data_IF_587078172205
#
_entry.id   IF_587078172205
#
_cell.length_a   1.000
_cell.length_b   1.000
_cell.length_c   1.000
_cell.angle_alpha   90.00
_cell.angle_beta   90.00
_cell.angle_gamma   90.00
#
_symmetry.space_group_name_H-M   'P 1'
#
loop_
_entity.id
_entity.type
_entity.pdbx_description
1 polymer ?
#
# COMPACT_ATOMS: atom_id res chain seq x y z
N UNK A 1 -22.63 -7.71 -10.47
CA UNK A 1 -21.91 -7.53 -9.66
C UNK A 1 -21.16 -5.98 -9.85
N UNK A 2 -21.52 -5.84 -9.13
CA UNK A 2 -20.52 -4.33 -8.70
C UNK A 2 -19.11 -4.39 -8.98
N UNK A 3 -18.19 -3.65 -10.06
CA UNK A 3 -16.87 -3.33 -10.46
C UNK A 3 -16.40 -3.01 -8.99
N UNK A 4 -15.51 -3.75 -7.87
CA UNK A 4 -15.14 -3.47 -6.97
C UNK A 4 -14.04 -2.66 -7.55
N UNK A 5 -13.46 -1.76 -6.11
CA UNK A 5 -12.58 -0.75 -6.18
C UNK A 5 -11.49 -1.40 -6.51
N UNK A 6 -10.22 -1.12 -7.61
CA UNK A 6 -9.48 -2.40 -7.66
C UNK A 6 -8.98 -2.17 -6.48
N UNK A 7 -8.23 -3.66 -6.43
CA UNK A 7 -7.55 -3.91 -5.10
C UNK A 7 -7.73 -3.73 -3.82
N UNK A 8 -9.22 -3.45 -3.99
CA UNK A 8 -9.76 -3.40 -2.46
C UNK A 8 -9.89 -4.54 -1.36
N UNK A 9 -9.37 -4.40 -0.17
CA UNK A 9 -9.49 -5.51 0.67
C UNK A 9 -9.51 -5.28 1.80
N UNK A 10 -10.26 -5.54 3.23
CA UNK A 10 -10.05 -5.51 4.82
C UNK A 10 -8.77 -6.17 4.92
N UNK A 11 -7.74 -5.76 5.98
CA UNK A 11 -7.27 -6.79 6.74
C UNK A 11 -7.62 -7.03 7.73
N UNK A 12 -9.36 -7.26 8.23
CA UNK A 12 -9.74 -7.92 9.63
C UNK A 12 -9.46 -9.86 9.20
N UNK A 13 -9.33 -10.24 10.61
CA UNK A 13 -9.55 -11.72 10.27
C UNK A 13 -7.86 -12.31 10.27
N UNK A 14 -7.39 -11.77 10.01
CA UNK A 14 -5.39 -12.04 10.15
C UNK A 14 -5.89 -12.34 11.49
N UNK A 15 -4.63 -13.51 11.66
CA UNK A 15 -4.54 -14.32 13.28
C UNK A 15 -3.10 -12.87 13.61
N UNK A 16 -3.15 -12.63 14.32
CA UNK A 16 -1.93 -11.56 15.44
C UNK A 16 -1.58 -12.44 16.38
N UNK A 17 -1.12 -11.35 17.58
CA UNK A 17 -0.44 -11.92 18.95
C UNK A 17 -2.05 -12.77 19.46
N UNK A 18 -1.05 -13.24 20.29
CA UNK A 18 -1.60 -14.67 20.90
C UNK A 18 -2.99 -15.13 20.79
N UNK A 19 -2.65 -15.66 19.00
CA UNK A 19 -4.10 -15.86 18.60
C UNK A 19 -5.27 -15.05 18.51
N UNK A 20 -5.42 -14.01 18.95
CA UNK A 20 -6.65 -13.07 18.37
C UNK A 20 -6.71 -12.37 17.23
N UNK A 21 -7.64 -12.15 16.56
CA UNK A 21 -8.04 -11.67 15.31
C UNK A 21 -7.70 -10.69 14.59
N UNK A 22 -7.90 -9.58 13.68
CA UNK A 22 -7.38 -8.33 12.99
C UNK A 22 -8.90 -7.59 13.22
N UNK A 23 -9.06 -6.62 14.02
CA UNK A 23 -10.40 -6.41 13.74
C UNK A 23 -11.31 -6.18 12.55
N UNK A 24 -12.38 -6.81 12.14
CA UNK A 24 -12.95 -6.33 10.78
C UNK A 24 -13.79 -4.79 11.16
N UNK A 25 -13.44 -4.50 9.80
CA UNK A 25 -14.10 -3.50 9.57
C UNK A 25 -13.83 -1.94 9.60
N UNK A 26 -12.17 -1.97 10.02
CA UNK A 26 -11.31 -1.09 10.77
C UNK A 26 -9.95 -0.65 9.36
N UNK A 27 -9.41 -1.48 8.94
CA UNK A 27 -8.41 -1.65 8.09
C UNK A 27 -8.70 -2.14 6.60
N UNK A 28 -8.43 -1.41 5.48
CA UNK A 28 -8.74 -1.42 4.53
C UNK A 28 -7.67 -1.26 3.62
N UNK A 29 -7.08 -1.97 2.64
CA UNK A 29 -6.36 -1.55 1.14
C UNK A 29 -6.72 -1.42 0.09
N UNK A 30 -6.61 -0.41 -0.70
CA UNK A 30 -6.99 -0.16 -1.97
C UNK A 30 -6.05 0.58 -3.16
N UNK A 31 -6.52 0.11 -4.54
CA UNK A 31 -5.50 1.43 -5.44
C UNK A 31 -6.50 2.68 -5.23
N UNK A 32 -6.03 3.57 -5.93
CA UNK A 32 -6.81 4.94 -6.05
C UNK A 32 -8.35 5.09 -6.03
N UNK A 33 -8.89 6.04 -5.31
CA UNK A 33 -10.79 6.38 -5.65
C UNK A 33 -11.01 7.13 -6.63
N UNK A 34 -10.09 7.20 -8.29
CA UNK A 34 -10.59 8.20 -8.81
C UNK A 34 -11.74 7.21 -9.88
N UNK A 35 -12.10 7.95 -10.16
CA UNK A 35 -13.42 8.44 -11.38
C UNK A 35 -14.51 7.20 -10.54
N UNK A 36 -15.04 6.82 -9.33
CA UNK A 36 -15.50 6.16 -8.93
C UNK A 36 -17.30 6.05 -9.52
N UNK A 37 -17.43 4.49 -9.85
CA UNK A 37 -19.47 4.94 -9.52
C UNK A 37 -20.79 5.26 -8.80
N UNK A 38 -21.50 5.56 -8.38
CA UNK A 38 -21.89 5.91 -7.45
C UNK A 38 -22.04 4.57 -6.51
N UNK A 39 -22.30 3.48 -7.23
CA UNK A 39 -22.39 2.19 -6.51
C UNK A 39 -20.81 2.00 -5.09
N UNK A 40 -20.06 2.52 -6.16
CA UNK A 40 -18.41 2.40 -5.63
C UNK A 40 -18.48 3.37 -4.42
N UNK A 41 -18.86 5.02 -4.88
CA UNK A 41 -18.90 5.95 -3.69
C UNK A 41 -20.01 5.49 -2.91
N UNK A 42 -20.84 4.94 -2.80
CA UNK A 42 -22.00 4.43 -1.96
C UNK A 42 -21.31 3.41 -0.76
N UNK A 43 -20.82 2.25 -1.08
CA UNK A 43 -19.96 1.45 -0.81
C UNK A 43 -19.05 1.87 0.44
N UNK A 44 -18.09 3.24 -0.04
CA UNK A 44 -16.71 3.57 0.84
C UNK A 44 -18.10 4.69 1.51
N UNK A 45 -18.63 5.00 1.54
CA UNK A 45 -19.16 6.32 2.43
C UNK A 45 -20.32 5.51 3.51
N UNK A 46 -20.93 4.55 2.95
CA UNK A 46 -22.41 4.09 3.60
C UNK A 46 -22.05 2.88 3.76
N UNK A 47 -21.78 1.88 3.40
CA UNK A 47 -20.77 0.53 3.85
C UNK A 47 -20.17 0.29 4.78
N UNK A 48 -19.24 0.72 3.86
CA UNK A 48 -17.85 0.47 4.98
C UNK A 48 -17.85 1.80 5.78
N UNK A 49 -18.13 2.71 5.63
CA UNK A 49 -18.29 4.17 6.71
C UNK A 49 -16.93 4.76 6.71
N UNK A 50 -16.25 4.67 5.49
CA UNK A 50 -14.83 5.22 5.81
C UNK A 50 -14.39 6.60 6.41
N UNK A 51 -14.37 6.82 7.43
CA UNK A 51 -13.52 7.53 8.35
C UNK A 51 -12.54 8.54 7.60
N UNK A 52 -11.80 7.99 7.44
CA UNK A 52 -10.01 8.43 6.62
C UNK A 52 -9.36 7.79 5.87
N UNK A 53 -8.95 8.52 4.54
CA UNK A 53 -8.53 8.07 3.56
C UNK A 53 -7.07 8.48 3.62
N UNK A 54 -5.58 7.67 3.33
CA UNK A 54 -4.25 7.79 3.46
C UNK A 54 -4.29 7.36 2.07
N UNK A 55 -3.72 8.51 1.62
CA UNK A 55 -3.00 8.55 0.11
C UNK A 55 -1.30 9.09 0.10
N UNK A 56 -0.70 7.85 -0.23
CA UNK A 56 0.52 7.54 -0.73
C UNK A 56 1.14 7.88 -1.33
N UNK A 57 0.71 9.04 -2.73
CA UNK A 57 0.97 9.26 -3.78
C UNK A 57 1.56 10.35 -3.52
N UNK A 58 2.36 10.62 -4.81
CA UNK A 58 3.38 11.89 -4.89
C UNK A 58 1.79 13.18 -5.62
N UNK A 59 2.44 14.77 -5.82
CA UNK A 59 1.69 15.47 -6.14
C UNK A 59 1.35 15.64 -7.73
N UNK A 60 1.70 14.78 -8.03
CA UNK A 60 1.78 14.34 -9.72
C UNK A 60 0.59 13.52 -10.11
N UNK A 61 0.52 11.99 -9.87
CA UNK A 61 -0.10 11.41 -9.54
C UNK A 61 -1.44 11.92 -8.68
N UNK A 62 -1.75 12.81 -8.35
CA UNK A 62 -2.89 13.02 -7.33
C UNK A 62 -3.68 14.23 -8.63
N UNK A 63 -2.77 14.94 -9.25
CA UNK A 63 -3.56 15.99 -9.62
C UNK A 63 -3.91 15.26 -11.24
N UNK A 64 -3.23 14.31 -11.71
CA UNK A 64 -4.07 13.58 -12.85
C UNK A 64 -4.52 12.35 -12.26
N UNK A 65 -4.78 12.15 -11.06
CA UNK A 65 -5.88 11.39 -10.95
C UNK A 65 -6.09 11.62 -9.20
N UNK A 66 -7.53 12.52 -9.30
CA UNK A 66 -7.59 13.28 -8.18
C UNK A 66 -8.40 12.23 -7.71
N UNK A 67 -8.36 11.54 -6.10
CA UNK A 67 -9.78 10.18 -5.13
C UNK A 67 -10.69 11.81 -5.36
N UNK A 68 -12.03 10.94 -5.11
CA UNK A 68 -13.23 10.87 -4.77
C UNK A 68 -12.99 11.53 -3.18
N UNK A 69 -13.43 12.49 -2.74
CA UNK A 69 -13.05 13.11 -1.53
C UNK A 69 -14.92 13.55 -1.09
N UNK A 70 -15.43 13.47 0.69
CA UNK A 70 -16.40 13.97 0.62
C UNK A 70 -16.41 14.68 1.77
N UNK A 71 -17.15 15.63 2.44
CA UNK A 71 -17.15 16.48 3.71
C UNK A 71 -16.60 16.32 4.65
N UNK A 72 -17.19 14.88 5.42
CA UNK A 72 -16.84 14.43 6.53
C UNK A 72 -15.57 13.25 6.22
N UNK A 73 -14.75 13.03 5.16
CA UNK A 73 -13.72 12.35 5.03
C UNK A 73 -12.36 13.05 5.93
N UNK A 74 -11.80 12.41 6.51
CA UNK A 74 -10.37 12.98 6.42
C UNK A 74 -9.38 12.44 5.75
N UNK A 75 -8.91 12.73 4.61
CA UNK A 75 -8.12 12.71 3.38
C UNK A 75 -6.73 13.45 3.98
N UNK A 76 -5.91 12.56 4.41
CA UNK A 76 -3.86 12.35 4.63
C UNK A 76 -3.63 12.36 3.70
N UNK A 77 -2.39 12.74 3.63
CA UNK A 77 -1.34 13.15 1.91
C UNK A 77 -0.19 12.90 2.77
N UNK A 78 0.53 11.25 2.72
CA UNK A 78 1.38 11.41 3.21
C UNK A 78 2.69 10.60 1.96
N UNK A 79 2.97 11.21 1.11
CA UNK A 79 3.96 11.12 -0.02
C UNK A 79 5.76 10.51 0.67
N UNK A 80 5.33 9.06 0.53
CA UNK A 80 6.21 7.85 0.98
C UNK A 80 7.45 8.38 -0.45
N UNK A 81 7.34 8.33 -1.43
CA UNK A 81 8.40 8.61 -2.22
C UNK A 81 8.46 9.77 -2.81
N UNK A 82 8.37 11.06 -2.21
CA UNK A 82 8.65 12.23 -2.50
C UNK A 82 10.82 12.18 -2.30
N UNK A 83 11.02 12.01 -1.50
CA UNK A 83 12.56 11.97 -1.86
C UNK A 83 13.16 10.95 -3.20
N UNK A 84 12.68 10.17 -3.57
CA UNK A 84 12.81 8.91 -4.23
C UNK A 84 12.94 9.97 -5.70
N UNK A 85 14.13 10.32 -6.57
CA UNK A 85 14.29 10.55 -7.69
C UNK A 85 13.58 9.70 -8.84
N UNK A 86 12.93 8.94 -8.27
CA UNK A 86 12.18 7.61 -8.90
C UNK A 86 10.76 7.81 -8.87
N UNK A 87 9.96 8.21 -9.81
CA UNK A 87 8.19 8.57 -9.83
C UNK A 87 7.77 7.15 -10.79
N UNK A 88 8.26 6.12 -10.06
CA UNK A 88 7.93 4.99 -10.65
C UNK A 88 6.30 4.56 -11.08
N UNK A 89 5.40 5.32 -10.78
CA UNK A 89 3.68 5.33 -10.79
C UNK A 89 3.19 5.78 -11.69
N UNK A 90 4.23 6.59 -12.03
CA UNK A 90 3.45 7.06 -13.57
C UNK A 90 3.66 6.34 -14.68
N UNK A 91 2.37 5.92 -15.49
CA UNK A 91 2.66 5.27 -16.39
C UNK A 91 3.85 5.12 -18.19
N UNK A 92 4.01 6.64 -18.26
CA UNK A 92 4.87 7.00 -18.61
C UNK A 92 5.78 6.87 -18.38
N UNK A 93 6.59 6.99 -17.18
CA UNK A 93 8.27 6.21 -16.56
C UNK A 93 8.04 4.69 -16.74
N UNK A 94 7.02 4.22 -16.77
CA UNK A 94 6.83 2.49 -16.80
C UNK A 94 7.34 2.30 -18.45
N UNK A 95 6.62 3.10 -19.23
CA UNK A 95 6.56 2.88 -20.22
C UNK A 95 8.11 3.75 -20.78
N UNK A 96 8.69 4.41 -20.32
CA UNK A 96 10.31 5.08 -20.26
C UNK A 96 11.29 4.25 -20.04
N UNK A 97 10.82 3.07 -19.67
CA UNK A 97 11.82 2.16 -18.29
C UNK A 97 12.93 1.38 -19.60
N UNK A 98 13.90 1.79 -19.03
CA UNK A 98 14.89 0.36 -19.92
C UNK A 98 14.44 -0.95 -19.06
N UNK A 99 15.40 -1.86 -19.56
CA UNK A 99 15.37 -2.88 -19.61
C UNK A 99 15.96 -3.51 -18.09
N UNK A 100 15.99 -3.03 -17.08
CA UNK A 100 16.09 -2.97 -15.57
C UNK A 100 14.73 -3.09 -14.71
N UNK A 101 13.46 -2.69 -15.26
CA UNK A 101 12.13 -3.21 -14.43
C UNK A 101 12.58 -3.54 -12.72
N UNK A 102 13.06 -4.90 -12.85
CA UNK A 102 12.90 -5.48 -12.13
C UNK A 102 13.95 -5.75 -10.34
N UNK A 103 15.02 -4.96 -10.96
CA UNK A 103 15.83 -3.90 -10.38
C UNK A 103 15.59 -2.83 -9.79
N UNK A 104 14.89 -1.99 -10.57
CA UNK A 104 13.94 -0.83 -9.79
C UNK A 104 13.41 -0.65 -8.95
N UNK A 105 12.51 -2.05 -9.38
CA UNK A 105 11.57 -2.45 -8.36
C UNK A 105 12.02 -2.93 -7.05
N UNK A 106 13.03 -3.44 -7.16
CA UNK A 106 13.42 -4.19 -6.02
C UNK A 106 14.57 -2.78 -5.03
N UNK A 107 14.70 -1.75 -5.75
CA UNK A 107 15.28 -0.29 -5.27
C UNK A 107 14.03 0.68 -4.23
N UNK A 108 13.35 0.44 -5.53
CA UNK A 108 12.31 0.84 -4.72
C UNK A 108 11.51 0.57 -3.74
N UNK A 109 11.96 -0.60 -3.04
CA UNK A 109 11.37 -1.44 -1.53
C UNK A 109 12.80 -0.92 -1.20
N UNK A 110 13.95 -0.51 -1.18
CA UNK A 110 15.08 -0.66 -0.12
C UNK A 110 14.45 1.08 0.04
N UNK A 111 14.36 1.66 -1.15
CA UNK A 111 13.83 3.21 -0.84
C UNK A 111 12.75 3.58 0.26
N UNK A 112 12.03 3.04 0.18
CA UNK A 112 10.55 2.53 1.30
C UNK A 112 11.22 1.87 2.41
N UNK A 113 11.71 1.42 2.59
CA UNK A 113 12.72 1.02 3.92
C UNK A 113 13.41 2.30 4.70
N UNK A 114 13.98 3.19 3.80
CA UNK A 114 15.43 3.54 4.52
C UNK A 114 14.90 5.75 4.13
N UNK A 115 14.28 5.79 3.01
CA UNK A 115 14.08 7.19 2.44
C UNK A 115 13.95 8.14 3.70
N UNK A 116 13.62 9.52 3.90
CA UNK A 116 13.54 10.02 5.19
C UNK A 116 12.32 10.68 5.14
N UNK A 117 11.24 10.43 3.52
CA UNK A 117 9.86 10.54 3.34
C UNK A 117 9.32 9.56 3.95
N UNK A 118 9.77 8.45 3.25
CA UNK A 118 8.97 7.10 3.70
C UNK A 118 8.72 6.89 5.14
N UNK A 119 9.85 6.87 5.71
CA UNK A 119 9.66 6.32 7.25
C UNK A 119 9.02 7.88 8.06
N UNK A 120 9.27 9.37 7.61
CA UNK A 120 8.43 9.98 7.96
C UNK A 120 6.54 9.33 7.65
N UNK A 121 6.29 9.23 6.28
CA UNK A 121 4.56 9.03 6.52
C UNK A 121 4.64 7.91 6.68
N UNK A 122 5.11 6.97 6.57
CA UNK A 122 4.77 5.15 7.94
C UNK A 122 4.81 5.82 9.15
N UNK A 123 5.78 6.67 9.71
CA UNK A 123 5.47 7.25 11.20
C UNK A 123 3.89 7.80 11.45
N UNK A 124 3.94 9.22 10.44
CA UNK A 124 2.47 9.84 10.52
C UNK A 124 1.52 8.58 10.90
N UNK A 125 1.11 7.77 9.67
CA UNK A 125 0.48 6.90 9.14
C UNK A 125 0.11 6.16 10.32
N UNK A 126 1.46 5.63 10.66
CA UNK A 126 0.87 4.19 12.62
C UNK A 126 0.47 5.10 13.06
N UNK A 127 0.87 6.42 13.46
CA UNK A 127 0.68 7.16 14.69
C UNK A 127 -0.84 7.76 14.72
N UNK A 128 -1.36 7.62 13.63
CA UNK A 128 -2.62 8.59 13.22
C UNK A 128 -3.57 6.87 13.52
N UNK A 129 -2.92 5.49 13.81
CA UNK A 129 -3.94 4.40 13.97
C UNK A 129 -4.15 4.16 15.38
N UNK A 130 -3.60 4.76 15.94
CA UNK A 130 -3.42 4.65 17.40
C UNK A 130 -3.70 5.98 17.99
N UNK A 131 -3.82 7.07 18.06
CA UNK A 131 -4.45 8.17 18.34
C UNK A 131 -5.50 8.49 17.63
N UNK A 132 -6.53 7.92 16.45
CA UNK A 132 -7.56 8.40 16.27
C UNK A 132 -8.31 7.41 15.91
N UNK A 133 -8.36 5.56 16.36
CA UNK A 133 -8.62 4.75 15.44
C UNK A 133 -10.11 4.50 15.36
N UNK A 134 -10.48 5.15 13.80
CA UNK A 134 -11.44 5.01 13.19
C UNK A 134 -11.05 4.07 11.50
N UNK A 135 -12.27 3.64 11.13
CA UNK A 135 -12.41 3.01 9.81
C UNK A 135 -11.61 3.61 8.84
N UNK A 136 -10.40 2.82 8.41
CA UNK A 136 -8.89 3.39 7.52
C UNK A 136 -8.93 3.13 5.93
N UNK A 137 -8.92 4.03 5.05
CA UNK A 137 -8.61 2.92 4.21
C UNK A 137 -7.19 4.05 3.73
N UNK A 138 -6.10 3.00 3.08
CA UNK A 138 -4.95 3.34 2.66
C UNK A 138 -4.23 3.34 1.25
N UNK A 139 -3.98 3.68 0.48
CA UNK A 139 -3.24 3.65 -1.22
C UNK A 139 -2.95 4.20 -1.81
N UNK A 140 -2.07 3.76 -2.96
CA UNK A 140 -1.52 4.60 -3.73
C UNK A 140 -1.91 4.44 -5.10
N UNK A 141 -1.42 4.65 -6.25
CA UNK A 141 -1.75 4.75 -7.62
C UNK A 141 -2.66 3.08 -7.27
N UNK A 142 -1.70 1.87 -7.55
CA UNK A 142 -2.08 0.75 -7.69
C UNK A 142 -2.83 -0.04 -6.62
N UNK A 143 -2.43 0.63 -5.44
CA UNK A 143 -2.63 -0.45 -4.56
C UNK A 143 -2.02 -1.61 -3.96
N UNK A 144 -0.76 -1.64 -4.38
CA UNK A 144 0.38 -2.59 -4.26
C UNK A 144 1.71 -2.47 -3.72
N UNK A 145 2.25 -1.30 -4.36
CA UNK A 145 3.72 -1.56 -3.47
C UNK A 145 3.70 -0.71 -2.13
N UNK A 146 4.13 0.77 -2.15
CA UNK A 146 3.23 1.84 -1.13
C UNK A 146 2.52 1.17 -0.39
N UNK A 147 1.10 0.85 -0.80
CA UNK A 147 -0.06 0.07 -0.02
C UNK A 147 0.72 -1.04 1.12
N UNK A 148 1.69 -2.35 -0.04
CA UNK A 148 1.61 -3.07 0.12
C UNK A 148 3.05 -3.40 1.40
N UNK A 149 3.67 -2.24 1.38
CA UNK A 149 4.59 -2.06 2.52
C UNK A 149 3.78 -1.53 3.67
N UNK A 150 2.76 -0.48 3.85
CA UNK A 150 2.38 -0.02 4.69
C UNK A 150 1.20 -0.81 5.45
N UNK A 151 0.27 -2.41 4.47
CA UNK A 151 -0.28 -3.19 5.15
C UNK A 151 0.43 -4.30 6.01
N UNK A 152 2.04 -4.52 5.16
CA UNK A 152 2.87 -5.28 5.80
C UNK A 152 3.62 -5.00 7.33
N UNK A 153 3.58 -3.28 7.17
CA UNK A 153 4.05 -2.65 8.73
C UNK A 153 2.62 -2.55 9.66
N UNK A 154 1.06 -2.96 9.41
CA UNK A 154 0.33 -2.85 10.16
C UNK A 154 0.49 -3.89 10.68
N UNK A 155 0.11 -5.43 9.92
CA UNK A 155 0.29 -6.60 10.29
C UNK A 155 1.31 -7.00 11.15
N UNK A 156 2.76 -6.53 10.76
CA UNK A 156 3.76 -6.41 11.80
C UNK A 156 3.23 -6.16 12.64
N UNK A 157 3.08 -5.19 12.88
CA UNK A 157 2.55 -4.34 14.49
C UNK A 157 1.93 -5.38 15.25
N UNK A 158 1.52 -6.36 14.91
CA UNK A 158 -0.03 -7.40 15.39
C UNK A 158 0.35 -8.13 15.43
N UNK A 159 1.67 -8.81 15.23
CA UNK A 159 2.25 -9.91 15.18
C UNK A 159 2.19 -10.86 14.63
N UNK A 160 1.34 -10.86 13.44
CA UNK A 160 1.08 -11.57 12.35
C UNK A 160 1.98 -12.22 11.44
N UNK A 161 1.77 -13.56 11.34
CA UNK A 161 2.94 -14.06 10.87
C UNK A 161 3.30 -13.74 9.35
N UNK A 162 4.86 -13.90 9.07
CA UNK A 162 5.45 -13.22 7.82
C UNK A 162 4.86 -14.38 6.81
N UNK A 163 4.34 -15.31 7.00
CA UNK A 163 3.56 -16.28 5.71
C UNK A 163 2.14 -15.61 5.26
N UNK A 164 1.05 -15.50 6.20
CA UNK A 164 0.40 -14.47 6.01
C UNK A 164 0.41 -13.16 5.31
N UNK A 165 1.42 -12.06 5.60
CA UNK A 165 1.86 -11.13 5.00
C UNK A 165 2.22 -11.57 3.60
N UNK A 166 2.89 -12.08 3.67
CA UNK A 166 3.68 -12.11 2.29
C UNK A 166 1.82 -12.85 1.48
N UNK A 167 1.30 -14.04 1.86
CA UNK A 167 0.13 -13.98 2.02
C UNK A 167 -0.89 -13.39 1.03
N UNK A 168 -1.49 -12.01 1.71
CA UNK A 168 -1.96 -10.85 1.49
C UNK A 168 -1.19 -10.23 0.64
N UNK A 169 0.13 -9.91 0.59
CA UNK A 169 0.65 -8.99 -0.80
C UNK A 169 0.05 -9.94 -1.81
N UNK A 170 0.52 -10.93 -1.80
CA UNK A 170 0.31 -11.77 -3.56
C UNK A 170 -1.17 -11.89 -4.03
N UNK A 171 -2.28 -11.81 -2.78
CA UNK A 171 -3.44 -11.27 -3.48
C UNK A 171 -3.50 -10.20 -4.45
N UNK A 172 -2.81 -9.14 -4.48
CA UNK A 172 -2.85 -8.26 -5.40
C UNK A 172 -2.53 -8.56 -6.86
N UNK A 173 -2.01 -9.75 -7.23
CA UNK A 173 -2.06 -10.39 -8.86
C UNK A 173 -3.47 -10.56 -9.23
N UNK A 174 -4.43 -10.97 -8.15
CA UNK A 174 -5.19 -11.52 -8.86
C UNK A 174 -6.31 -10.76 -9.03
N UNK A 175 -6.04 -9.80 -7.79
CA UNK A 175 -6.86 -8.41 -7.50
C UNK A 175 -6.88 -7.25 -8.50
N UNK A 176 -5.69 -7.47 -9.03
CA UNK A 176 -5.25 -6.55 -10.40
C UNK A 176 -5.45 -7.39 -11.62
N UNK A 177 -5.84 -8.00 -11.76
CA UNK A 177 -5.81 -9.02 -12.65
C UNK A 177 -6.54 -8.16 -13.94
N UNK A 178 -7.39 -7.63 -14.02
CA UNK A 178 -8.28 -6.83 -14.73
C UNK A 178 -7.74 -6.10 -15.34
N UNK A 179 -7.76 -4.78 -14.23
CA UNK A 179 -7.40 -3.84 -14.69
C UNK A 179 -5.42 -3.63 -15.40
N UNK A 180 -4.28 -4.90 -14.99
CA UNK A 180 -3.91 -4.91 -15.69
C UNK A 180 -3.88 -5.35 -16.99
N UNK A 181 -4.90 -6.66 -17.44
CA UNK A 181 -4.68 -6.57 -18.58
C UNK A 181 -5.32 -5.57 -19.76
N UNK A 182 -6.40 -4.59 -19.10
CA UNK A 182 -6.68 -3.72 -19.71
C UNK A 182 -5.82 -2.70 -20.34
N UNK A 183 -4.46 -2.26 -19.07
CA UNK A 183 -3.74 -1.65 -19.53
C UNK A 183 -3.04 -2.16 -20.40
N UNK A 184 -2.48 -3.44 -20.28
CA UNK A 184 -1.41 -4.30 -21.66
C UNK A 184 -2.20 -4.24 -23.03
N UNK A 185 -3.49 -3.93 -22.83
CA UNK A 185 -4.43 -4.21 -24.35
C UNK A 185 -5.01 -3.25 -24.72
N UNK A 186 -4.50 -1.85 -24.03
CA UNK A 186 -4.44 -0.60 -24.72
C UNK A 186 -2.77 -0.11 -25.53
N UNK A 187 -2.26 -0.34 -24.45
CA UNK A 187 -0.83 -0.39 -25.23
C UNK A 187 -0.37 -1.36 -26.15
N UNK A 188 -0.83 -2.91 -26.47
CA UNK A 188 -0.27 -3.06 -27.34
C UNK A 188 0.12 -3.26 -28.66
N UNK A 189 -1.38 -2.01 -28.85
CA UNK A 189 -0.54 -1.59 -30.40
C UNK A 189 0.33 -0.59 -30.30
N UNK A 190 0.39 0.24 -29.15
CA UNK A 190 1.28 1.26 -29.45
C UNK A 190 2.55 1.40 -28.65
N UNK A 191 3.21 0.08 -28.30
CA UNK A 191 4.72 -0.20 -28.24
C UNK A 191 5.03 -1.37 -28.62
N UNK A 192 6.50 -1.53 -28.78
CA UNK A 192 7.29 -2.89 -28.97
C UNK A 192 6.85 -3.90 -27.60
N UNK A 193 6.78 -5.36 -28.23
CA UNK A 193 6.30 -6.28 -27.74
C UNK A 193 7.42 -6.59 -25.95
N UNK A 194 8.79 -6.36 -26.38
CA UNK A 194 9.60 -5.86 -25.49
C UNK A 194 9.50 -5.17 -24.56
N UNK A 195 8.81 -3.90 -24.76
CA UNK A 195 8.54 -3.15 -23.94
C UNK A 195 6.98 -3.18 -23.36
N UNK A 196 6.30 -4.05 -23.65
CA UNK A 196 5.30 -4.44 -23.16
C UNK A 196 5.58 -5.37 -21.97
N UNK A 197 6.48 -6.56 -22.63
CA UNK A 197 6.53 -7.30 -20.91
C UNK A 197 7.19 -6.86 -20.06
N UNK A 198 8.51 -5.61 -20.32
CA UNK A 198 8.71 -4.54 -19.03
C UNK A 198 7.27 -3.62 -18.17
N UNK A 199 6.28 -3.64 -19.10
CA UNK A 199 5.41 -3.17 -18.22
C UNK A 199 4.84 -3.98 -17.35
N UNK A 200 3.92 -5.29 -18.18
CA UNK A 200 3.82 -6.64 -17.52
C UNK A 200 4.42 -6.78 -15.97
N UNK A 201 5.81 -6.44 -15.69
CA UNK A 201 6.33 -7.10 -14.50
C UNK A 201 6.13 -5.73 -14.10
N UNK A 202 6.24 -4.43 -14.23
CA UNK A 202 6.01 -3.24 -13.33
C UNK A 202 4.12 -3.46 -12.43
N UNK A 203 3.22 -3.82 -13.64
CA UNK A 203 2.16 -3.87 -12.97
C UNK A 203 1.51 -4.79 -12.00
N UNK A 204 2.83 -5.40 -12.05
CA UNK A 204 2.26 -6.94 -10.97
C UNK A 204 3.60 -6.85 -9.76
N UNK A 205 3.29 -7.48 -8.91
CA UNK A 205 3.94 -7.91 -7.73
C UNK A 205 4.61 -9.43 -7.97
N UNK A 206 5.79 -9.03 -7.25
CA UNK A 206 6.33 -10.46 -6.69
C UNK A 206 7.06 -10.55 -5.44
N UNK A 207 6.65 -11.69 -5.00
CA UNK A 207 7.07 -11.87 -3.44
C UNK A 207 8.48 -10.84 -3.08
N UNK A 208 9.69 -11.35 -3.89
CA UNK A 208 10.86 -10.96 -3.81
C UNK A 208 10.85 -9.80 -3.64
N UNK A 209 9.99 -8.38 -3.84
CA UNK A 209 9.98 -7.28 -3.79
C UNK A 209 10.31 -6.84 -2.00
N UNK A 210 8.71 -7.45 -1.25
CA UNK A 210 8.11 -7.27 -0.60
C UNK A 210 9.70 -8.34 1.01
N UNK A 211 10.05 -9.25 0.17
CA UNK A 211 11.11 -10.15 0.61
C UNK A 211 12.25 -8.94 0.95
N UNK A 212 12.86 -7.69 -0.32
CA UNK A 212 13.91 -7.13 -0.40
C UNK A 212 13.39 -5.92 0.50
N UNK A 213 12.38 -5.45 0.95
CA UNK A 213 12.09 -4.41 2.21
C UNK A 213 12.23 -5.57 3.32
N UNK A 214 12.21 -6.36 3.65
CA UNK A 214 11.89 -7.16 5.22
C UNK A 214 13.52 -7.56 5.11
N UNK A 215 14.00 -8.04 4.44
CA UNK A 215 16.29 -8.06 4.13
C UNK A 215 16.43 -6.62 4.50
N UNK A 216 15.97 -5.70 4.10
CA UNK A 216 16.53 -4.24 4.17
C UNK A 216 16.20 -3.31 5.57
N UNK A 217 14.92 -4.03 6.24
CA UNK A 217 15.05 -3.49 7.43
C UNK A 217 15.30 -4.31 8.55
N UNK A 218 15.58 -6.19 8.40
CA UNK A 218 16.58 -6.60 9.33
C UNK A 218 17.95 -6.21 8.58
N UNK A 219 18.67 -5.61 7.57
CA UNK A 219 20.52 -5.44 7.92
C UNK A 219 20.36 -4.07 8.33
N UNK A 220 19.26 -3.08 8.70
CA UNK A 220 19.57 -2.27 8.68
C UNK A 220 19.32 -2.06 10.03
N UNK A 221 18.43 -2.66 10.92
CA UNK A 221 17.80 -2.43 12.61
C UNK A 221 17.37 -3.02 13.10
N UNK A 222 18.36 -4.76 12.41
CA UNK A 222 18.46 -6.24 13.17
C UNK A 222 16.91 -6.67 13.13
N UNK A 223 16.14 -6.12 13.54
CA UNK A 223 14.10 -6.36 13.41
C UNK A 223 13.53 -5.24 13.41
N UNK A 224 12.17 -6.01 13.23
CA UNK A 224 10.84 -4.75 13.26
C UNK A 224 10.62 -4.04 14.33
N UNK A 225 10.98 -4.33 15.50
CA UNK A 225 10.49 -4.00 16.81
C UNK A 225 11.38 -2.66 16.93
N UNK A 226 13.00 -3.21 16.65
CA UNK A 226 13.70 -1.69 16.59
C UNK A 226 13.21 -0.99 15.21
N UNK A 227 12.89 -1.66 14.30
CA UNK A 227 12.68 -0.93 12.95
C UNK A 227 11.60 0.44 13.40
N UNK A 228 10.63 -0.47 14.07
CA UNK A 228 9.27 0.76 14.37
C UNK A 228 9.85 1.92 15.10
N UNK A 229 10.70 1.63 16.84
CA UNK A 229 11.25 2.50 17.32
C UNK A 229 12.33 3.71 16.83
N UNK A 230 13.14 2.87 16.27
CA UNK A 230 14.30 3.61 15.82
C UNK A 230 14.42 4.13 14.13
N UNK A 231 13.79 2.91 13.54
CA UNK A 231 13.63 3.60 12.33
C UNK A 231 12.54 4.32 11.83
N UNK A 232 11.20 4.17 11.94
CA UNK A 232 10.22 4.85 12.39
C UNK A 232 9.69 5.85 13.19
N UNK A 233 10.78 6.28 14.52
CA UNK A 233 10.40 6.97 15.61
C UNK A 233 9.19 6.84 15.92
N UNK A 234 9.09 6.04 16.55
CA UNK A 234 7.80 5.13 17.07
C UNK A 234 7.78 4.87 18.33
N UNK A 235 6.66 5.33 19.54
CA UNK A 235 6.75 5.26 20.91
C UNK A 235 7.19 3.47 21.57
N UNK A 236 8.10 3.33 22.04
CA UNK A 236 8.22 1.71 22.25
C UNK A 236 6.81 1.06 22.82
N UNK A 237 5.95 1.76 22.87
CA UNK A 237 4.99 0.63 23.25
C UNK A 237 3.64 0.89 22.11
N UNK A 238 4.32 1.16 20.55
CA UNK A 238 3.39 1.55 19.79
C UNK A 238 2.82 -0.15 19.79
N UNK A 239 3.44 -1.13 20.02
CA UNK A 239 3.30 -2.51 19.47
C UNK A 239 1.91 -2.85 19.97
N UNK A 240 1.91 -2.57 21.60
CA UNK A 240 0.77 -2.70 22.47
C UNK A 240 -0.30 -2.42 22.27
N UNK A 241 -0.43 -0.59 21.83
CA UNK A 241 -1.54 0.21 21.74
C UNK A 241 -2.24 -0.72 20.48
N UNK A 242 -1.32 -0.76 19.48
CA UNK A 242 -1.68 -1.59 18.16
C UNK A 242 -2.77 -2.54 18.35
N UNK A 243 -2.05 -3.77 18.96
CA UNK A 243 -2.53 -5.09 19.47
C UNK A 243 -3.71 -4.52 20.21
N UNK A 244 -3.78 -3.74 21.19
CA UNK A 244 -4.87 -3.59 21.91
C UNK A 244 -6.41 -2.82 21.26
N UNK A 245 -5.80 -2.09 20.56
CA UNK A 245 -7.02 -1.64 19.68
C UNK A 245 -7.71 -2.15 18.72
N UNK A 246 -6.81 -3.34 18.06
CA UNK A 246 -7.26 -3.82 16.41
C UNK A 246 -7.37 -5.38 17.01
N UNK A 247 -6.85 -5.92 17.91
CA UNK A 247 -7.23 -7.40 18.10
C UNK A 247 -8.28 -7.73 18.98
N UNK A 248 -9.24 -8.53 18.43
CA UNK A 248 -9.94 -9.20 19.24
C UNK A 248 -10.47 -10.59 18.92
#
# INVERSE_FOLDING_TARGET
MSENITNWRSLGGYVGAEGKKVKEGMLFRCGQLFDLTDEQKDLVQNHYQLKRLVDLRGDDERKEYPDYVWPDLDYVILDVLKDSGTNQASVDEIVSANSHVESDMLKTYEELALSNSAREGYHHFLMDLINDPVPVAFHCFAGKDRTGVAAALILKSLDVSEDQIFEDYLKTIEARKKANQEILDYLKDKMDPKNIKDVAIALTVERQYLERYFETVKKNYGDFDRYFVEGLDLPADFKEQMQKIYLV
#
